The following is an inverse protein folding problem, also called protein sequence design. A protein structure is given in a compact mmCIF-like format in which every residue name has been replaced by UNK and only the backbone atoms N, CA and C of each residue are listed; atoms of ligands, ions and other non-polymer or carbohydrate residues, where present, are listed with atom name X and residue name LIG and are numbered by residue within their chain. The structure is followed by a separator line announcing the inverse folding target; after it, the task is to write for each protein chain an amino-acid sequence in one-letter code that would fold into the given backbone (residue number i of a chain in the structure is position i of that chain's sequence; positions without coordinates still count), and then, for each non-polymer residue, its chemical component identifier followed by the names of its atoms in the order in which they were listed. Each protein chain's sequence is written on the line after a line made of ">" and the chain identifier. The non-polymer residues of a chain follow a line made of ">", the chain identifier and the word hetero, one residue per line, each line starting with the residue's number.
data_IF_785368776368
#
_entry.id   IF_785368776368
#
_cell.length_a   1.000
_cell.length_b   1.000
_cell.length_c   1.000
_cell.angle_alpha   90.00
_cell.angle_beta   90.00
_cell.angle_gamma   90.00
#
_symmetry.space_group_name_H-M   'P 1'
#
loop_
_entity.id
_entity.type
_entity.pdbx_description
1 polymer ?
#
# COMPACT_ATOMS: atom_id res chain seq x y z
N UNK A 1 27.23 1.79 -4.06
CA UNK A 1 26.47 1.03 -3.31
C UNK A 1 24.54 1.15 -3.62
N UNK A 2 24.29 0.98 -4.28
CA UNK A 2 22.08 1.24 -4.72
C UNK A 2 22.13 0.16 -4.16
N UNK A 3 21.08 0.38 -3.39
CA UNK A 3 19.63 0.18 -2.55
C UNK A 3 18.98 -0.95 -2.78
N UNK A 4 20.24 -2.11 -2.23
CA UNK A 4 19.56 -3.00 -1.93
C UNK A 4 18.73 -3.26 -0.98
N UNK A 5 17.95 -2.81 0.24
CA UNK A 5 17.36 -2.52 0.74
C UNK A 5 15.94 -2.41 0.56
N UNK A 6 15.79 -1.77 -0.08
CA UNK A 6 14.34 -1.36 -0.62
C UNK A 6 14.06 -2.64 -1.33
N UNK A 7 14.88 -3.14 -2.11
CA UNK A 7 14.01 -4.42 -2.82
C UNK A 7 13.77 -5.68 -1.66
N UNK A 8 14.17 -5.12 -0.75
CA UNK A 8 13.77 -5.90 0.35
C UNK A 8 12.25 -6.04 1.39
N UNK A 9 11.60 -4.73 0.85
CA UNK A 9 10.32 -4.24 1.12
C UNK A 9 9.71 -4.67 0.80
N UNK A 10 8.31 -6.35 1.10
CA UNK A 10 7.54 -6.28 -0.09
C UNK A 10 6.45 -5.86 0.82
N UNK A 11 5.23 -5.09 -0.26
CA UNK A 11 4.39 -4.93 0.96
C UNK A 11 3.44 -6.09 0.01
N UNK A 12 2.44 -6.82 0.98
CA UNK A 12 1.48 -8.28 1.14
C UNK A 12 0.07 -7.30 1.29
N UNK A 13 -1.08 -8.24 1.16
CA UNK A 13 -2.25 -8.04 1.60
C UNK A 13 -2.31 -9.43 2.09
N UNK A 14 -2.74 -9.34 3.21
CA UNK A 14 -2.81 -10.86 4.13
C UNK A 14 -4.83 -10.69 4.49
N UNK A 15 -5.40 -11.83 4.02
CA UNK A 15 -6.78 -12.08 4.25
C UNK A 15 -6.53 -12.60 6.32
N UNK A 16 -7.58 -12.14 6.60
CA UNK A 16 -7.52 -11.60 8.33
C UNK A 16 -8.82 -12.92 9.06
N UNK A 17 -8.89 -13.99 7.77
CA UNK A 17 -9.87 -15.05 8.35
C UNK A 17 -8.73 -16.10 8.36
N UNK A 18 -8.10 -16.08 7.50
CA UNK A 18 -6.92 -17.58 7.38
C UNK A 18 -5.30 -16.97 7.57
N UNK A 19 -4.98 -15.71 7.54
CA UNK A 19 -3.46 -15.37 7.96
C UNK A 19 -2.92 -15.41 6.54
N UNK A 20 -3.83 -16.03 5.46
CA UNK A 20 -2.69 -15.81 4.53
C UNK A 20 -2.79 -14.64 3.34
N UNK A 21 -1.49 -14.55 2.84
CA UNK A 21 -1.78 -13.52 1.61
C UNK A 21 -2.61 -13.71 0.61
N UNK A 22 -2.89 -12.40 0.35
CA UNK A 22 -4.13 -12.31 -1.16
C UNK A 22 -2.99 -12.64 -2.43
N UNK A 23 -3.85 -13.26 -3.24
CA UNK A 23 -3.28 -13.61 -4.50
C UNK A 23 -3.35 -12.53 -5.52
N UNK A 24 -3.27 -12.52 -6.42
CA UNK A 24 -3.56 -11.45 -7.79
C UNK A 24 -4.98 -12.29 -8.18
N UNK A 25 -5.15 -13.28 -8.02
CA UNK A 25 -6.33 -13.57 -8.55
C UNK A 25 -7.02 -13.13 -7.51
N UNK A 26 -7.23 -13.03 -6.30
CA UNK A 26 -8.40 -13.06 -5.16
C UNK A 26 -8.46 -11.10 -5.49
N UNK A 27 -7.44 -10.81 -5.79
CA UNK A 27 -7.84 -9.19 -6.24
C UNK A 27 -8.44 -8.97 -7.59
N UNK A 28 -7.98 -10.00 -8.31
CA UNK A 28 -9.15 -10.17 -9.58
C UNK A 28 -10.34 -10.19 -9.92
N UNK A 29 -10.56 -11.35 -8.48
CA UNK A 29 -11.90 -11.74 -8.32
C UNK A 29 -12.54 -9.88 -7.72
N UNK A 30 -11.68 -9.66 -6.92
CA UNK A 30 -12.34 -7.98 -6.02
C UNK A 30 -12.60 -6.89 -7.10
N UNK A 31 -11.85 -6.80 -8.15
CA UNK A 31 -12.51 -5.77 -9.14
C UNK A 31 -13.12 -6.69 -10.23
N UNK A 32 -13.79 -7.65 -10.53
CA UNK A 32 -14.42 -8.65 -11.60
C UNK A 32 -16.08 -7.92 -10.86
N UNK A 33 -16.32 -8.06 -9.08
CA UNK A 33 -17.35 -8.13 -8.87
C UNK A 33 -17.34 -6.77 -7.77
N UNK A 34 -16.42 -5.77 -8.20
CA UNK A 34 -16.88 -4.58 -7.68
C UNK A 34 -17.39 -3.43 -8.27
N UNK A 35 -18.78 -3.11 -8.23
CA UNK A 35 -19.82 -1.87 -9.13
C UNK A 35 -19.60 -0.58 -8.42
N UNK A 36 -18.36 -0.37 -7.48
CA UNK A 36 -18.13 1.12 -6.95
C UNK A 36 -17.10 1.38 -7.76
N UNK A 37 -17.02 2.60 -8.33
CA UNK A 37 -16.10 3.07 -9.48
C UNK A 37 -14.75 3.56 -8.88
N UNK A 38 -14.64 4.18 -7.82
CA UNK A 38 -13.51 4.58 -7.02
C UNK A 38 -13.16 3.24 -6.16
N UNK A 39 -13.96 2.20 -5.72
CA UNK A 39 -13.41 1.49 -4.90
C UNK A 39 -12.53 -0.24 -5.87
N UNK A 40 -12.85 -0.23 -7.16
CA UNK A 40 -12.70 -0.40 -8.47
C UNK A 40 -11.55 0.22 -8.57
N UNK A 41 -11.20 1.19 -8.59
CA UNK A 41 -9.62 1.96 -8.92
C UNK A 41 -8.64 1.71 -7.63
N UNK A 42 -8.46 1.44 -6.10
CA UNK A 42 -8.64 1.01 -5.37
C UNK A 42 -7.76 -0.40 -5.31
N UNK A 43 -8.61 -1.39 -5.71
CA UNK A 43 -8.47 -2.70 -5.98
C UNK A 43 -7.68 -2.67 -7.21
N UNK A 44 -7.82 -2.05 -8.36
CA UNK A 44 -6.41 -2.21 -9.51
C UNK A 44 -5.45 -1.46 -8.64
N UNK A 45 -5.30 -0.29 -8.03
CA UNK A 45 -4.00 -0.13 -7.20
C UNK A 45 -3.40 -1.05 -6.37
N UNK A 46 -3.94 -1.90 -5.49
CA UNK A 46 -3.62 -3.17 -4.83
C UNK A 46 -2.98 -4.23 -6.24
N UNK A 47 -3.65 -4.34 -6.65
CA UNK A 47 -2.85 -5.37 -7.99
C UNK A 47 -2.05 -4.64 -8.31
N UNK A 48 -1.28 -3.64 -8.84
CA UNK A 48 -0.28 -3.22 -9.04
C UNK A 48 0.74 -2.97 -8.11
N UNK A 49 0.29 -2.98 -7.06
CA UNK A 49 1.51 -3.06 -5.43
C UNK A 49 1.61 -4.53 -5.72
N UNK A 50 0.93 -5.76 -5.95
CA UNK A 50 1.84 -7.15 -5.98
C UNK A 50 2.46 -7.01 -7.13
N UNK A 51 1.65 -6.83 -8.20
CA UNK A 51 3.09 -6.65 -9.22
C UNK A 51 4.17 -6.05 -8.99
N UNK A 52 4.56 -5.21 -7.57
CA UNK A 52 5.58 -4.18 -8.17
C UNK A 52 5.36 -2.99 -9.46
N UNK A 53 4.55 -2.16 -9.57
CA UNK A 53 4.28 -1.80 -10.63
C UNK A 53 3.69 -0.62 -10.30
N UNK A 54 4.67 0.08 -8.87
CA UNK A 54 4.38 1.09 -7.89
C UNK A 54 4.13 2.61 -8.46
N UNK A 55 4.68 2.54 -9.62
CA UNK A 55 4.01 3.89 -10.47
C UNK A 55 2.29 3.91 -10.88
N UNK A 56 2.44 2.63 -11.61
CA UNK A 56 0.79 2.44 -11.73
C UNK A 56 -0.04 2.53 -11.37
N UNK A 57 0.65 1.91 -9.68
CA UNK A 57 -0.53 1.36 -8.51
C UNK A 57 -0.59 3.16 -7.85
N UNK A 58 0.28 3.82 -7.73
CA UNK A 58 -0.26 5.37 -7.52
C UNK A 58 -1.51 6.38 -8.33
N UNK A 59 -1.33 6.11 -9.45
CA UNK A 59 -2.11 6.46 -10.34
C UNK A 59 -3.85 6.12 -9.93
N UNK A 60 -3.84 4.57 -10.14
CA UNK A 60 -5.04 3.96 -9.48
C UNK A 60 -5.46 4.47 -8.18
N UNK A 61 -4.23 4.46 -7.20
CA UNK A 61 -4.65 5.02 -6.02
C UNK A 61 -5.56 6.35 -6.00
N UNK A 62 -4.81 7.43 -6.39
CA UNK A 62 -4.87 8.62 -6.56
C UNK A 62 -6.49 8.94 -7.08
N UNK A 63 -6.84 8.07 -7.87
CA UNK A 63 -8.35 8.35 -7.81
C UNK A 63 -9.50 7.19 -7.56
N UNK A 64 -8.76 7.19 -6.12
CA UNK A 64 -9.61 6.64 -5.02
C UNK A 64 -8.67 6.99 -3.83
N UNK A 65 -8.48 8.76 -4.35
CA UNK A 65 -8.25 9.34 -2.75
C UNK A 65 -9.09 9.30 -1.81
N UNK A 66 -10.31 9.39 -2.03
CA UNK A 66 -11.14 9.45 -1.10
C UNK A 66 -11.45 8.48 -0.36
N UNK A 67 -10.26 7.32 -0.19
CA UNK A 67 -10.28 6.60 0.71
C UNK A 67 -8.69 6.64 1.63
N UNK A 68 -8.68 6.99 3.10
CA UNK A 68 -7.19 6.62 4.22
C UNK A 68 -6.30 5.64 3.49
N UNK A 69 -7.13 4.53 2.72
CA UNK A 69 -6.58 3.25 2.28
C UNK A 69 -5.15 3.82 1.22
N UNK A 70 -5.83 4.57 0.38
CA UNK A 70 -5.16 4.89 -0.42
C UNK A 70 -3.98 5.70 -0.72
N UNK A 71 -4.42 6.46 0.40
CA UNK A 71 -3.06 7.40 0.75
C UNK A 71 -2.20 6.72 1.58
N UNK A 72 -2.21 5.51 2.24
CA UNK A 72 -1.73 4.69 3.43
C UNK A 72 -0.86 3.93 2.30
N UNK A 73 -1.52 3.37 1.06
CA UNK A 73 -0.58 3.13 -0.01
C UNK A 73 0.16 3.06 -0.45
N UNK A 74 -0.06 4.77 -0.90
CA UNK A 74 0.36 6.21 -2.12
C UNK A 74 1.34 6.23 -1.49
N UNK A 75 1.29 6.59 0.37
CA UNK A 75 3.12 7.09 1.08
C UNK A 75 3.66 5.80 0.59
N UNK A 76 3.67 4.60 1.27
CA UNK A 76 4.45 3.23 1.30
C UNK A 76 4.88 3.49 -0.34
N UNK A 77 4.18 3.55 -1.59
CA UNK A 77 4.89 3.56 -2.57
C UNK A 77 5.58 4.90 -2.83
N UNK A 78 5.64 6.10 -2.40
CA UNK A 78 6.39 6.85 -1.97
C UNK A 78 7.78 6.58 -2.05
N UNK A 79 7.31 5.82 -0.51
CA UNK A 79 8.86 5.67 -0.33
C UNK A 79 9.50 4.32 -0.97
N UNK A 80 8.92 3.57 -1.60
CA UNK A 80 9.34 2.31 -2.59
C UNK A 80 10.44 3.13 -3.62
N UNK A 81 9.48 4.18 -4.24
CA UNK A 81 9.83 4.93 -5.38
C UNK A 81 11.32 6.00 -4.96
N UNK A 82 11.60 6.15 -3.97
CA UNK A 82 12.21 7.39 -2.84
C UNK A 82 11.87 8.65 -3.30
N UNK A 83 10.26 9.02 -3.64
CA UNK A 83 9.82 10.33 -4.32
C UNK A 83 9.60 11.05 -2.65
N UNK A 84 10.38 11.76 -2.64
CA UNK A 84 10.12 12.53 -1.65
C UNK A 84 8.66 13.83 -1.88
N UNK A 85 8.62 13.99 -2.74
CA UNK A 85 7.92 14.97 -3.06
C UNK A 85 6.45 14.89 -2.90
N UNK A 86 6.08 13.80 -3.62
CA UNK A 86 4.62 12.79 -3.22
C UNK A 86 4.47 12.51 -1.75
N UNK A 87 5.43 12.10 -1.33
CA UNK A 87 5.55 11.87 0.07
C UNK A 87 4.94 12.81 1.31
N UNK A 88 5.49 13.82 0.95
CA UNK A 88 5.04 14.86 1.64
C UNK A 88 4.16 15.85 1.26
N UNK A 89 3.70 15.82 -0.04
CA UNK A 89 2.43 16.00 -0.21
C UNK A 89 1.15 15.40 0.64
N UNK A 90 1.43 13.94 0.64
CA UNK A 90 0.18 13.21 1.50
C UNK A 90 0.45 12.92 2.85
N UNK A 91 1.45 13.05 3.88
CA UNK A 91 1.79 12.82 4.64
C UNK A 91 1.66 13.78 6.01
N UNK A 92 0.72 14.57 5.20
CA UNK A 92 0.18 15.58 6.10
C UNK A 92 -1.54 15.45 6.18
N UNK A 93 -1.80 14.10 5.34
CA UNK A 93 -3.04 13.65 5.46
C UNK A 93 -3.78 13.31 7.02
N UNK A 94 -4.48 13.27 7.54
CA UNK A 94 -4.87 12.87 8.80
C UNK A 94 -5.81 11.41 8.79
N UNK A 95 -4.93 10.46 8.78
CA UNK A 95 -5.62 9.18 8.53
C UNK A 95 -5.99 8.72 9.67
N UNK A 96 -7.33 8.41 9.50
CA UNK A 96 -8.66 7.82 11.13
C UNK A 96 -8.83 6.68 10.81
N UNK A 97 -9.60 6.02 10.15
CA UNK A 97 -10.21 4.99 9.81
C UNK A 97 -9.79 3.91 8.32
N UNK A 98 -9.63 2.79 8.31
CA UNK A 98 -10.08 1.96 7.30
C UNK A 98 -10.90 1.17 7.12
N UNK A 99 -12.25 1.62 6.63
CA UNK A 99 -13.46 0.71 5.96
C UNK A 99 -13.49 -0.25 5.01
N UNK A 100 -12.54 -0.13 4.25
CA UNK A 100 -12.72 -0.69 3.08
C UNK A 100 -11.46 -2.01 3.67
N UNK A 101 -10.61 -1.93 4.36
CA UNK A 101 -9.93 -3.22 4.57
C UNK A 101 -10.76 -3.89 5.52
N UNK A 102 -11.62 -2.90 6.74
CA UNK A 102 -12.27 -3.69 7.42
C UNK A 102 -13.37 -4.40 6.69
N UNK A 103 -14.11 -3.87 5.78
CA UNK A 103 -15.30 -3.96 4.86
C UNK A 103 -14.69 -5.91 4.01
N UNK A 104 -13.52 -5.39 3.80
CA UNK A 104 -13.15 -7.03 2.57
C UNK A 104 -11.93 -7.38 3.51
N UNK A 105 -12.00 -7.46 5.10
CA UNK A 105 -11.21 -8.30 5.83
C UNK A 105 -10.14 -8.73 5.66
N UNK A 106 -9.17 -7.81 4.86
CA UNK A 106 -7.84 -7.63 4.36
C UNK A 106 -6.97 -6.16 4.95
N UNK A 107 -5.53 -6.75 4.96
CA UNK A 107 -4.79 -5.49 5.47
C UNK A 107 -3.87 -5.68 4.97
N UNK A 108 -2.61 -4.60 4.80
CA UNK A 108 -1.64 -3.95 4.05
C UNK A 108 -0.29 -4.86 5.49
N UNK A 109 0.65 -5.75 4.98
CA UNK A 109 1.91 -6.02 5.41
C UNK A 109 2.73 -5.66 4.89
N UNK A 110 3.81 -4.72 5.74
CA UNK A 110 5.48 -4.35 4.73
C UNK A 110 5.96 -6.24 5.21
N UNK A 111 6.43 -6.75 4.52
CA UNK A 111 7.82 -8.77 4.80
C UNK A 111 9.13 -7.39 4.71
N UNK A 112 10.02 -7.89 5.64
CA UNK A 112 11.02 -7.56 6.14
C UNK A 112 11.75 -8.73 6.54
N UNK A 113 12.78 -9.62 5.25
CA UNK A 113 13.76 -10.57 6.31
C UNK A 113 12.74 -11.43 6.95
N UNK A 114 11.29 -12.04 6.55
CA UNK A 114 10.50 -12.77 6.95
C UNK A 114 9.84 -12.32 7.98
N UNK A 115 9.77 -11.27 8.40
CA UNK A 115 8.69 -10.71 9.49
C UNK A 115 7.78 -9.97 8.88
N UNK A 116 6.56 -10.05 9.02
CA UNK A 116 5.34 -8.89 8.48
C UNK A 116 5.04 -8.05 9.83
N UNK A 117 5.00 -7.31 9.01
CA UNK A 117 4.50 -5.85 10.07
C UNK A 117 3.20 -4.98 9.05
N UNK A 118 2.11 -5.18 10.03
CA UNK A 118 1.22 -4.43 9.66
C UNK A 118 0.89 -3.01 9.10
N UNK A 119 0.83 -2.55 7.84
CA UNK A 119 1.36 -1.10 7.75
C UNK A 119 0.19 0.10 8.28
N UNK A 120 1.32 0.83 8.94
CA UNK A 120 0.60 1.66 9.69
C UNK A 120 1.30 3.12 9.43
N UNK A 121 0.73 4.43 9.96
CA UNK A 121 1.17 5.34 9.78
C UNK A 121 2.62 5.27 10.91
N UNK A 122 2.60 4.94 11.40
CA UNK A 122 3.45 4.48 12.68
C UNK A 122 4.86 4.28 11.48
N UNK A 123 4.35 2.75 11.29
CA UNK A 123 5.48 2.30 10.71
C UNK A 123 6.02 3.12 9.30
N UNK A 124 5.30 3.59 8.47
CA UNK A 124 5.34 4.86 7.07
C UNK A 124 6.20 5.94 7.84
N UNK A 125 6.38 6.66 9.06
CA UNK A 125 7.14 7.45 9.85
C UNK A 125 8.58 6.50 9.90
N UNK A 126 8.29 5.18 10.64
CA UNK A 126 9.75 4.61 10.51
C UNK A 126 10.60 4.70 9.53
N UNK A 127 10.08 4.15 8.23
CA UNK A 127 10.63 3.57 7.11
C UNK A 127 10.59 5.23 6.43
N UNK A 128 9.91 6.16 6.54
CA UNK A 128 10.41 7.58 5.83
C UNK A 128 11.78 8.05 6.45
N UNK A 129 12.09 7.97 7.58
CA UNK A 129 13.11 8.24 8.48
C UNK A 129 14.27 7.43 7.62
N UNK A 130 14.08 6.05 7.36
CA UNK A 130 15.31 5.36 7.13
C UNK A 130 15.49 5.51 6.06
N UNK A 131 14.85 5.67 5.09
CA UNK A 131 14.36 5.66 3.37
C UNK A 131 14.77 6.60 2.75
N UNK A 132 13.93 7.70 3.13
CA UNK A 132 13.69 8.76 2.59
C UNK A 132 14.37 10.16 2.93
N UNK A 133 14.80 10.41 4.21
CA UNK A 133 15.55 11.43 5.30
C UNK A 133 16.94 10.73 5.54
N UNK A 134 17.07 9.50 5.77
CA UNK A 134 18.66 8.70 5.96
C UNK A 134 19.27 9.43 5.27
N UNK A 135 20.63 9.98 5.52
CA UNK A 135 21.52 10.48 5.75
C UNK A 135 22.78 9.26 5.81
#
# INVERSE_FOLDING_TARGET
>A
MVNNELKILKLVFKDLKNGNDLTFKDIEFLIKNCKEYELKNFFRGCKHILERHYTEAIKWLQLADNFDESILLILFCSIKLKDNFLFDEYKSNNLKNFPVFDRYNFYPFVRIKDKDRKLSVKLLKELEKKYLRGN
#
